data_IF_910850248183
#
_entry.id   IF_910850248183
#
_cell.length_a   1.000
_cell.length_b   1.000
_cell.length_c   1.000
_cell.angle_alpha   90.00
_cell.angle_beta   90.00
_cell.angle_gamma   90.00
#
_symmetry.space_group_name_H-M   'P 1'
#
loop_
_entity.id
_entity.type
_entity.pdbx_description
1 polymer ?
#
# COMPACT_ATOMS: atom_id res chain seq x y z
N UNK A 1 25.88 -44.40 46.97
CA UNK A 1 24.27 -44.03 45.91
C UNK A 1 23.79 -42.80 46.32
N UNK A 2 23.66 -41.94 45.67
CA UNK A 2 23.11 -40.38 45.98
C UNK A 2 21.32 -40.50 45.79
N UNK A 3 20.35 -40.76 46.53
CA UNK A 3 18.97 -40.76 46.40
C UNK A 3 18.35 -39.24 45.81
N UNK A 4 18.11 -39.36 44.58
CA UNK A 4 18.12 -37.83 44.20
C UNK A 4 16.63 -37.83 44.34
N UNK A 5 16.42 -35.94 44.92
CA UNK A 5 15.33 -35.30 45.45
C UNK A 5 14.83 -34.72 44.51
N UNK A 6 13.56 -35.56 44.10
CA UNK A 6 12.89 -34.54 43.25
C UNK A 6 12.24 -33.54 44.03
N UNK A 7 12.55 -32.73 43.84
CA UNK A 7 11.91 -31.17 43.76
C UNK A 7 11.40 -30.91 43.28
N UNK A 8 10.18 -31.20 42.48
CA UNK A 8 9.18 -29.59 42.40
C UNK A 8 9.70 -28.47 41.63
N UNK A 9 9.82 -28.31 40.46
CA UNK A 9 9.33 -27.28 39.61
C UNK A 9 7.76 -26.79 38.95
N UNK A 10 7.55 -26.22 40.13
CA UNK A 10 6.41 -25.45 39.82
C UNK A 10 5.96 -24.40 40.21
N UNK A 11 5.87 -23.31 39.22
CA UNK A 11 5.66 -21.93 39.44
C UNK A 11 5.69 -21.41 37.97
N UNK A 12 4.39 -21.33 37.12
CA UNK A 12 4.50 -20.91 35.60
C UNK A 12 4.88 -19.28 35.97
N UNK A 13 5.70 -19.07 34.85
CA UNK A 13 5.84 -17.82 34.58
C UNK A 13 5.73 -17.81 32.99
N UNK A 14 4.52 -18.01 32.55
CA UNK A 14 3.84 -17.64 30.98
C UNK A 14 4.75 -17.00 30.25
N UNK A 15 6.11 -16.54 30.40
CA UNK A 15 6.69 -15.25 29.83
C UNK A 15 5.64 -15.11 28.27
N UNK A 16 4.73 -13.97 28.41
CA UNK A 16 4.27 -13.46 27.27
C UNK A 16 5.79 -13.08 26.30
N UNK A 17 5.85 -14.44 25.57
CA UNK A 17 6.57 -14.19 24.78
C UNK A 17 6.26 -12.41 23.53
N UNK A 18 7.30 -11.79 24.09
CA UNK A 18 7.44 -10.44 23.13
C UNK A 18 7.75 -10.71 21.67
N UNK A 19 6.40 -11.06 20.87
CA UNK A 19 6.55 -11.33 19.40
C UNK A 19 6.89 -9.60 19.36
N UNK A 20 7.54 -8.91 18.81
CA UNK A 20 7.65 -7.38 17.82
C UNK A 20 6.47 -7.54 17.11
N UNK A 21 5.51 -7.30 17.27
CA UNK A 21 4.30 -6.74 16.32
C UNK A 21 4.80 -5.87 15.46
N UNK A 22 5.91 -5.99 14.68
CA UNK A 22 6.33 -5.03 13.43
C UNK A 22 4.73 -5.17 13.03
N UNK A 23 4.57 -3.78 13.54
CA UNK A 23 3.38 -2.43 12.52
C UNK A 23 3.96 -2.57 11.66
N UNK A 24 3.79 -3.87 10.72
CA UNK A 24 4.14 -3.49 9.07
C UNK A 24 3.13 -2.26 8.26
N UNK A 25 3.65 -1.09 8.29
CA UNK A 25 2.80 -0.09 7.51
C UNK A 25 3.45 -0.67 6.13
N UNK A 26 1.93 -0.79 5.64
CA UNK A 26 1.72 -1.17 4.07
C UNK A 26 2.47 -0.06 3.26
N UNK A 27 3.22 -0.31 2.38
CA UNK A 27 3.33 0.82 1.58
C UNK A 27 2.58 1.19 0.66
N UNK A 28 2.24 2.50 0.74
CA UNK A 28 0.98 2.56 -0.55
C UNK A 28 1.43 2.01 -1.73
N UNK A 29 0.46 1.90 -2.25
CA UNK A 29 0.33 1.02 -3.93
C UNK A 29 0.37 2.64 -4.73
N UNK A 30 1.22 2.74 -5.46
CA UNK A 30 1.14 3.80 -6.14
C UNK A 30 0.61 3.55 -7.76
N UNK A 31 -0.59 3.73 -8.24
CA UNK A 31 -0.99 3.27 -9.68
C UNK A 31 -1.08 4.81 -10.62
N UNK A 32 -0.18 4.47 -11.67
CA UNK A 32 0.34 5.61 -12.69
C UNK A 32 -0.93 5.28 -13.81
N UNK A 33 -1.71 6.77 -13.82
CA UNK A 33 -2.03 6.62 -14.89
C UNK A 33 -1.85 7.75 -16.15
N UNK A 34 -1.50 7.16 -17.42
CA UNK A 34 -0.92 7.73 -18.36
C UNK A 34 -2.49 7.79 -19.17
N UNK A 35 -2.61 9.44 -19.63
CA UNK A 35 -3.21 9.30 -20.72
C UNK A 35 -2.67 10.21 -21.70
N UNK A 36 -2.92 9.97 -22.99
CA UNK A 36 -2.97 11.18 -23.95
C UNK A 36 -3.62 12.77 -24.64
N UNK A 37 -4.78 12.98 -23.46
CA UNK A 37 -5.51 13.94 -23.20
C UNK A 37 -4.42 15.17 -22.30
N UNK A 38 -4.96 16.29 -22.55
CA UNK A 38 -4.44 17.62 -21.93
C UNK A 38 -4.56 17.37 -20.79
N UNK A 39 -3.93 18.18 -19.78
CA UNK A 39 -4.25 18.34 -18.21
C UNK A 39 -5.47 19.10 -17.75
N UNK A 40 -6.12 20.20 -18.71
CA UNK A 40 -6.80 20.85 -19.02
C UNK A 40 -8.16 20.19 -19.73
N UNK A 41 -8.23 19.18 -20.09
CA UNK A 41 -9.49 18.39 -20.96
C UNK A 41 -10.24 18.14 -19.88
N UNK A 42 -11.90 18.32 -20.29
CA UNK A 42 -12.86 18.19 -19.68
C UNK A 42 -13.12 16.96 -18.70
N UNK A 43 -12.61 15.65 -19.36
CA UNK A 43 -12.31 14.63 -18.92
C UNK A 43 -10.98 14.63 -17.52
N UNK A 44 -10.12 14.89 -17.76
CA UNK A 44 -9.01 14.94 -16.77
C UNK A 44 -9.38 16.20 -15.30
N UNK A 45 -10.39 17.05 -16.07
CA UNK A 45 -10.53 18.27 -14.61
C UNK A 45 -11.84 17.86 -14.24
N UNK A 46 -12.76 17.39 -15.18
CA UNK A 46 -14.01 16.70 -14.34
C UNK A 46 -14.32 15.63 -13.68
N UNK A 47 -14.05 14.66 -14.19
CA UNK A 47 -13.37 12.85 -14.00
C UNK A 47 -12.35 12.38 -13.09
N UNK A 48 -11.30 12.46 -13.94
CA UNK A 48 -9.65 12.29 -13.31
C UNK A 48 -9.77 12.44 -11.92
N UNK A 49 -9.56 13.94 -12.02
CA UNK A 49 -9.22 14.41 -10.74
C UNK A 49 -9.99 14.45 -9.68
N UNK A 50 -11.10 14.20 -9.60
CA UNK A 50 -12.04 14.04 -8.61
C UNK A 50 -11.73 12.62 -8.29
N UNK A 51 -11.66 11.79 -8.98
CA UNK A 51 -11.42 10.34 -9.19
C UNK A 51 -10.58 9.89 -7.49
N UNK A 52 -9.18 10.65 -8.88
CA UNK A 52 -7.66 10.38 -7.81
C UNK A 52 -8.28 10.94 -6.16
N UNK A 53 -8.83 11.86 -6.48
CA UNK A 53 -8.60 12.40 -4.82
C UNK A 53 -10.17 11.72 -4.06
N UNK A 54 -11.06 11.06 -4.38
CA UNK A 54 -12.19 10.16 -3.89
C UNK A 54 -11.19 9.44 -3.32
N UNK A 55 -10.58 7.96 -4.32
CA UNK A 55 -9.84 7.23 -4.23
C UNK A 55 -9.06 7.33 -3.16
N UNK A 56 -7.74 8.71 -3.34
CA UNK A 56 -7.24 8.70 -1.76
C UNK A 56 -7.75 8.65 -0.73
N UNK A 57 -8.51 9.57 -0.48
CA UNK A 57 -9.65 9.51 0.72
C UNK A 57 -10.22 8.59 1.44
N UNK A 58 -10.75 7.43 0.39
CA UNK A 58 -11.25 5.96 0.93
C UNK A 58 -10.43 4.85 0.83
N UNK A 59 -8.97 5.13 0.17
CA UNK A 59 -8.20 4.18 0.70
C UNK A 59 -7.71 4.31 1.87
N UNK A 60 -7.92 5.53 2.94
CA UNK A 60 -7.01 5.83 3.73
C UNK A 60 -5.28 6.06 3.57
N UNK A 61 -5.46 6.59 2.15
CA UNK A 61 -3.55 6.94 1.96
C UNK A 61 -3.25 5.87 1.38
N UNK A 62 -3.74 5.06 1.67
CA UNK A 62 -3.54 2.74 1.20
C UNK A 62 -2.83 3.15 -0.67
N UNK A 63 -3.62 3.97 -1.29
CA UNK A 63 -3.75 3.94 -3.00
C UNK A 63 -3.31 5.60 -2.96
N UNK A 64 -2.30 5.23 -3.95
CA UNK A 64 -2.15 6.87 -4.26
C UNK A 64 -2.01 6.72 -5.88
N UNK A 65 -2.80 7.32 -6.46
CA UNK A 65 -2.93 7.63 -8.65
C UNK A 65 -1.92 8.68 -8.55
N UNK A 66 -1.08 8.65 -9.28
CA UNK A 66 -0.06 9.62 -9.97
C UNK A 66 -0.95 10.12 -11.33
N UNK A 67 -1.27 10.67 -11.85
CA UNK A 67 -1.77 11.28 -13.06
C UNK A 67 -0.53 11.93 -14.06
N UNK A 68 -0.56 11.58 -15.33
CA UNK A 68 0.26 11.58 -16.27
C UNK A 68 -0.39 12.23 -17.40
N UNK A 69 -0.94 12.76 -17.79
CA UNK A 69 -1.20 13.57 -19.03
C UNK A 69 -0.74 14.02 -20.12
N UNK A 70 -1.24 14.15 -21.69
CA UNK A 70 -0.05 14.54 -22.79
C UNK A 70 0.95 13.82 -22.93
N UNK A 71 0.75 12.58 -22.90
CA UNK A 71 1.16 11.77 -23.29
C UNK A 71 3.07 11.80 -22.30
N UNK A 72 3.42 12.26 -21.19
CA UNK A 72 4.06 12.34 -20.82
C UNK A 72 5.43 11.37 -20.25
N UNK A 73 4.94 10.17 -20.19
CA UNK A 73 5.94 9.02 -19.66
C UNK A 73 6.06 8.60 -21.38
N UNK A 74 5.76 8.97 -22.30
CA UNK A 74 6.16 8.89 -23.98
C UNK A 74 5.66 7.26 -24.05
N UNK A 75 6.14 7.15 -25.48
CA UNK A 75 5.19 6.21 -25.98
C UNK A 75 3.99 6.51 -27.25
N UNK A 76 3.70 5.93 -28.12
CA UNK A 76 2.87 6.28 -29.05
C UNK A 76 1.44 6.37 -28.49
N UNK A 77 0.20 6.71 -28.42
CA UNK A 77 -1.26 6.41 -28.45
C UNK A 77 -1.70 5.49 -28.30
N UNK A 78 -1.19 4.69 -29.37
CA UNK A 78 -1.97 2.66 -29.72
C UNK A 78 -0.94 2.18 -28.44
N UNK A 79 -0.33 2.73 -27.95
CA UNK A 79 0.62 1.72 -27.24
C UNK A 79 -0.02 1.60 -26.12
N UNK A 80 -0.90 2.77 -25.32
CA UNK A 80 -1.99 2.71 -24.32
C UNK A 80 -2.08 1.65 -23.43
N UNK A 81 -2.77 1.26 -24.66
CA UNK A 81 -3.59 -0.24 -23.54
C UNK A 81 -2.80 -1.21 -23.53
N UNK A 82 -1.52 -1.23 -23.69
CA UNK A 82 -0.34 -2.27 -23.58
C UNK A 82 0.51 -2.16 -22.39
N UNK A 83 0.21 -0.61 -21.78
CA UNK A 83 1.25 -0.42 -20.87
C UNK A 83 0.76 -1.16 -19.59
#
# INVERSE_FOLDING_TARGET
>A
MKRRSFQKFALGTAALAGVPQWARAQQPIILKVHSFSSPQAPEAVHQMLPLIDKIGKDSGGRLKLEFYPSMQLGGKVSDLIQQ
#
